data_IF_748956126460
#
_entry.id   IF_748956126460
#
_cell.length_a   1.000
_cell.length_b   1.000
_cell.length_c   1.000
_cell.angle_alpha   90.00
_cell.angle_beta   90.00
_cell.angle_gamma   90.00
#
_symmetry.space_group_name_H-M   'P 1'
#
loop_
_entity.id
_entity.type
_entity.pdbx_description
1 polymer ?
#
# COMPACT_ATOMS: atom_id res chain seq x y z
N UNK A 1 9.62 -36.59 13.66
CA UNK A 1 9.51 -35.77 11.89
C UNK A 1 8.93 -35.19 11.53
N UNK A 2 9.53 -34.05 10.70
CA UNK A 2 8.49 -33.14 10.45
C UNK A 2 7.05 -33.81 9.16
N UNK A 3 6.00 -33.68 8.99
CA UNK A 3 4.98 -34.28 8.58
C UNK A 3 5.16 -33.85 7.08
N UNK A 4 6.09 -33.01 6.31
CA UNK A 4 5.87 -33.25 4.87
C UNK A 4 6.82 -34.24 4.54
N UNK A 5 8.04 -34.84 5.33
CA UNK A 5 9.13 -36.01 5.17
C UNK A 5 8.41 -36.97 5.66
N UNK A 6 8.09 -38.23 4.28
CA UNK A 6 7.53 -39.31 4.66
C UNK A 6 9.27 -40.56 5.29
N UNK A 7 8.05 -41.08 6.33
CA UNK A 7 8.93 -42.29 6.71
C UNK A 7 9.70 -43.24 5.83
N UNK A 8 8.91 -43.57 4.69
CA UNK A 8 9.35 -44.41 2.87
C UNK A 8 9.79 -43.41 2.07
N UNK A 9 10.15 -43.97 1.34
CA UNK A 9 10.36 -43.28 -0.32
C UNK A 9 9.33 -43.93 -0.98
N UNK A 10 8.95 -44.72 -0.82
CA UNK A 10 8.06 -45.55 -1.53
C UNK A 10 6.15 -45.37 -1.39
N UNK A 11 6.16 -44.23 -1.69
CA UNK A 11 4.81 -43.44 -1.64
C UNK A 11 4.01 -43.69 -2.84
N UNK A 12 3.09 -43.89 -3.02
CA UNK A 12 1.91 -43.71 -3.89
C UNK A 12 1.14 -42.34 -4.40
N UNK A 13 0.38 -42.04 -5.05
CA UNK A 13 -0.77 -40.94 -4.73
C UNK A 13 -1.19 -40.91 -4.09
N UNK A 14 -1.70 -39.71 -3.15
CA UNK A 14 -2.36 -39.55 -2.54
C UNK A 14 -3.95 -39.07 -3.07
N UNK A 15 -4.48 -39.29 -2.25
CA UNK A 15 -6.26 -39.61 -2.41
C UNK A 15 -6.78 -38.04 -1.89
N UNK A 16 -7.50 -37.20 -3.05
CA UNK A 16 -8.12 -36.03 -2.43
C UNK A 16 -9.72 -36.51 -1.74
N UNK A 17 -9.82 -35.93 -0.80
CA UNK A 17 -10.90 -36.18 -0.08
C UNK A 17 -11.78 -35.46 -0.03
N UNK A 18 -11.83 -34.00 0.03
CA UNK A 18 -12.77 -32.86 -0.38
C UNK A 18 -12.34 -31.41 0.06
N UNK A 19 -12.73 -30.34 -0.70
CA UNK A 19 -12.90 -29.18 -0.43
C UNK A 19 -14.30 -28.92 0.39
N UNK A 20 -13.53 -27.84 1.69
CA UNK A 20 -14.61 -26.90 2.17
C UNK A 20 -13.65 -25.68 2.66
N UNK A 21 -14.82 -24.83 2.88
CA UNK A 21 -14.73 -23.23 3.90
C UNK A 21 -14.77 -23.68 5.35
N UNK A 22 -13.62 -22.55 6.08
CA UNK A 22 -13.70 -23.41 7.24
C UNK A 22 -12.80 -21.49 7.78
N UNK A 23 -13.59 -20.98 8.41
CA UNK A 23 -12.96 -19.44 8.87
C UNK A 23 -13.01 -18.71 7.32
N UNK A 24 -11.93 -18.04 7.36
CA UNK A 24 -11.08 -16.75 6.67
C UNK A 24 -10.34 -18.13 5.05
N UNK A 25 -10.73 -19.50 5.33
CA UNK A 25 -9.99 -20.24 4.24
C UNK A 25 -11.00 -21.13 3.64
N UNK A 26 -10.63 -21.33 1.99
CA UNK A 26 -10.76 -22.30 1.34
C UNK A 26 -9.79 -24.06 1.37
N UNK A 27 -10.32 -25.04 1.96
CA UNK A 27 -9.03 -25.91 2.32
C UNK A 27 -9.40 -26.94 1.45
N UNK A 28 -8.45 -28.05 1.15
CA UNK A 28 -8.13 -29.26 -0.09
C UNK A 28 -7.81 -30.19 1.35
N UNK A 29 -8.63 -31.22 1.48
CA UNK A 29 -8.31 -32.55 2.65
C UNK A 29 -7.63 -32.98 1.08
N UNK A 30 -6.28 -34.18 1.74
CA UNK A 30 -5.35 -34.96 0.92
C UNK A 30 -5.12 -35.94 2.09
N UNK A 31 -5.29 -37.22 1.28
CA UNK A 31 -5.23 -38.01 2.45
C UNK A 31 -3.22 -39.19 1.47
N UNK A 32 -2.29 -38.37 1.96
CA UNK A 32 -1.26 -39.53 1.87
C UNK A 32 -0.77 -40.79 1.84
N UNK A 33 -0.26 -41.91 1.18
CA UNK A 33 0.32 -42.79 1.55
C UNK A 33 0.95 -43.12 2.46
N UNK A 34 1.73 -42.16 3.05
CA UNK A 34 2.85 -42.75 4.26
C UNK A 34 1.84 -43.18 5.49
N UNK A 35 0.66 -43.16 5.62
CA UNK A 35 -0.26 -43.77 6.63
C UNK A 35 -0.47 -42.81 8.06
N UNK A 36 0.07 -41.71 8.05
CA UNK A 36 0.38 -40.94 9.29
C UNK A 36 -0.99 -39.40 8.76
N UNK A 37 -2.16 -40.02 8.06
CA UNK A 37 -3.21 -39.79 8.27
C UNK A 37 -3.08 -38.44 7.39
N UNK A 38 -4.53 -37.47 7.23
CA UNK A 38 -4.93 -36.50 6.33
C UNK A 38 -4.01 -35.06 6.32
N UNK A 39 -3.50 -34.41 5.32
CA UNK A 39 -3.22 -33.10 5.29
C UNK A 39 -4.38 -31.96 4.88
N UNK A 40 -4.16 -31.01 5.50
CA UNK A 40 -5.09 -29.80 4.82
C UNK A 40 -4.26 -28.51 3.73
N UNK A 41 -4.40 -28.88 2.49
CA UNK A 41 -3.57 -27.25 1.64
C UNK A 41 -4.45 -26.47 1.94
N UNK A 42 -4.50 -25.55 2.54
CA UNK A 42 -5.67 -24.21 2.87
C UNK A 42 -5.20 -22.81 1.75
N UNK A 43 -5.76 -22.09 1.59
CA UNK A 43 -5.80 -21.17 0.93
C UNK A 43 -6.68 -19.75 1.27
N UNK A 44 -5.85 -18.61 1.74
CA UNK A 44 -6.37 -17.57 2.07
C UNK A 44 -6.72 -16.45 1.45
N UNK A 45 -7.91 -15.40 1.51
CA UNK A 45 -8.13 -14.81 0.85
C UNK A 45 -7.33 -13.34 0.46
N UNK A 46 -7.09 -12.72 -0.34
CA UNK A 46 -6.13 -11.79 -1.65
C UNK A 46 -5.96 -10.57 -0.08
N UNK A 47 -6.56 -10.66 0.55
CA UNK A 47 -6.94 -9.33 2.01
C UNK A 47 -5.97 -9.95 2.97
N UNK A 48 -5.90 -11.05 3.06
CA UNK A 48 -4.83 -11.74 4.64
C UNK A 48 -3.33 -10.92 4.24
N UNK A 49 -2.65 -10.83 5.13
CA UNK A 49 -1.54 -10.22 5.39
C UNK A 49 -0.59 -11.56 5.81
N UNK A 50 0.58 -11.70 5.04
CA UNK A 50 1.29 -13.05 5.28
C UNK A 50 2.32 -12.85 6.39
N UNK A 51 2.44 -12.04 7.28
CA UNK A 51 3.05 -11.97 8.40
C UNK A 51 2.20 -12.73 9.62
N UNK A 52 0.69 -12.66 8.99
CA UNK A 52 -0.54 -13.28 10.22
C UNK A 52 -0.91 -14.59 9.86
N UNK A 53 -0.46 -15.40 8.81
CA UNK A 53 -0.72 -16.15 8.42
C UNK A 53 -0.26 -17.32 9.04
N UNK A 54 0.65 -17.92 10.00
CA UNK A 54 1.51 -18.58 10.54
C UNK A 54 0.03 -18.64 12.06
N UNK A 55 -0.31 -17.94 12.61
CA UNK A 55 -0.98 -17.74 13.29
C UNK A 55 -2.33 -18.11 13.14
N UNK A 56 -2.93 -17.58 12.25
CA UNK A 56 -4.40 -18.31 11.49
C UNK A 56 -4.16 -19.64 11.50
N UNK A 57 -3.00 -19.64 10.53
CA UNK A 57 -2.81 -21.34 10.04
C UNK A 57 -2.92 -22.60 11.32
N UNK A 58 -2.69 -21.78 12.72
CA UNK A 58 -2.40 -22.50 14.10
C UNK A 58 -4.00 -22.59 14.23
N UNK A 59 -4.73 -21.61 14.55
CA UNK A 59 -6.35 -21.52 14.89
C UNK A 59 -6.86 -22.59 14.03
N UNK A 60 -6.79 -22.69 12.65
CA UNK A 60 -7.12 -23.39 11.61
C UNK A 60 -6.98 -24.97 11.94
N UNK A 61 -5.49 -25.52 12.23
CA UNK A 61 -5.12 -26.91 12.85
C UNK A 61 -6.54 -27.16 13.96
N UNK A 62 -5.80 -26.57 14.74
CA UNK A 62 -7.19 -26.62 15.95
C UNK A 62 -8.74 -26.67 15.42
N UNK A 63 -9.08 -25.85 14.20
CA UNK A 63 -10.67 -26.08 13.83
C UNK A 63 -10.34 -27.35 13.13
N UNK A 64 -9.29 -28.46 12.50
CA UNK A 64 -9.74 -29.16 11.62
C UNK A 64 -8.91 -30.57 12.72
N UNK A 65 -10.04 -31.52 13.21
CA UNK A 65 -9.40 -32.46 13.82
C UNK A 65 -9.02 -33.85 13.38
N UNK A 66 -9.47 -34.00 11.68
CA UNK A 66 -8.86 -34.98 10.73
C UNK A 66 -7.59 -34.57 10.05
N UNK A 67 -6.95 -33.20 10.35
CA UNK A 67 -5.97 -33.14 10.11
C UNK A 67 -4.69 -33.05 10.80
N UNK A 68 -3.93 -33.54 9.97
CA UNK A 68 -1.65 -33.70 10.41
C UNK A 68 -1.48 -32.90 10.67
N UNK A 69 -1.71 -31.85 9.70
CA UNK A 69 -1.12 -30.25 9.49
C UNK A 69 -1.59 -29.88 8.69
N UNK A 70 -1.53 -28.38 8.50
CA UNK A 70 -2.06 -27.59 7.49
C UNK A 70 -0.98 -26.75 6.79
N UNK A 71 -1.05 -26.68 5.49
CA UNK A 71 -0.13 -26.01 4.41
C UNK A 71 -0.60 -25.29 4.03
N UNK A 72 0.15 -23.94 4.22
CA UNK A 72 -0.52 -22.69 3.27
C UNK A 72 0.59 -22.18 2.43
N UNK A 73 -0.12 -22.31 1.13
CA UNK A 73 1.19 -21.70 0.14
C UNK A 73 0.85 -19.91 0.50
N UNK A 74 2.11 -19.44 0.42
CA UNK A 74 2.52 -18.38 0.43
C UNK A 74 3.03 -17.57 -1.01
N UNK A 75 2.55 -16.73 -1.62
CA UNK A 75 2.90 -16.16 -2.62
C UNK A 75 4.66 -16.03 -2.91
N UNK A 76 5.39 -15.41 -1.99
CA UNK A 76 6.35 -15.20 -1.38
C UNK A 76 7.37 -16.69 -2.72
N UNK A 77 7.44 -16.30 -3.27
CA UNK A 77 8.43 -17.64 -4.33
C UNK A 77 10.07 -18.12 -3.29
N UNK A 78 10.10 -19.55 -3.79
CA UNK A 78 11.19 -19.93 -3.71
C UNK A 78 11.75 -20.79 -4.73
N UNK A 79 12.88 -20.54 -4.65
CA UNK A 79 13.75 -21.38 -5.87
C UNK A 79 14.10 -23.08 -5.79
N UNK A 80 13.24 -23.20 -6.00
CA UNK A 80 13.34 -24.96 -6.44
C UNK A 80 15.03 -25.38 -7.03
N UNK A 81 15.49 -26.56 -6.90
CA UNK A 81 16.51 -27.23 -7.34
C UNK A 81 17.04 -26.99 -8.52
N UNK A 82 15.61 -26.73 -9.43
CA UNK A 82 15.88 -27.07 -11.11
C UNK A 82 15.70 -25.38 -11.77
N UNK A 83 15.90 -24.37 -10.67
CA UNK A 83 16.32 -22.97 -10.43
C UNK A 83 14.84 -22.01 -10.93
N UNK A 84 13.60 -22.79 -10.98
CA UNK A 84 12.60 -22.10 -11.33
C UNK A 84 11.60 -21.44 -9.76
N UNK A 85 11.12 -20.51 -9.44
CA UNK A 85 10.20 -20.25 -8.76
C UNK A 85 8.71 -20.99 -8.73
N UNK A 86 8.77 -21.42 -7.17
CA UNK A 86 7.72 -22.36 -6.54
C UNK A 86 6.95 -21.46 -5.82
N UNK A 87 5.56 -21.58 -5.26
CA UNK A 87 5.39 -21.44 -4.06
C UNK A 87 5.96 -21.45 -2.80
N UNK A 88 6.21 -20.68 -1.57
CA UNK A 88 6.85 -21.23 -0.51
C UNK A 88 5.61 -21.88 0.31
N UNK A 89 5.65 -22.36 1.03
CA UNK A 89 4.97 -23.10 1.88
C UNK A 89 4.97 -22.39 3.57
N UNK A 90 3.84 -22.47 4.70
CA UNK A 90 4.18 -22.53 5.61
C UNK A 90 3.56 -23.86 6.13
N UNK A 91 4.31 -24.75 6.80
CA UNK A 91 3.45 -25.36 7.73
C UNK A 91 2.92 -25.53 9.25
N UNK A 92 2.20 -26.03 9.74
CA UNK A 92 1.82 -25.77 10.63
C UNK A 92 1.15 -26.99 11.35
N UNK A 93 1.75 -27.75 12.60
CA UNK A 93 2.22 -29.34 12.76
C UNK A 93 1.33 -29.04 14.36
N UNK A 94 0.40 -30.47 14.86
CA UNK A 94 0.70 -30.29 16.36
C UNK A 94 1.39 -29.81 17.08
N UNK A 95 1.19 -29.80 18.16
CA UNK A 95 2.39 -29.72 19.36
C UNK A 95 2.96 -30.77 19.43
N UNK A 96 4.18 -31.26 19.50
CA UNK A 96 4.91 -32.48 20.30
C UNK A 96 4.31 -32.84 21.65
N UNK A 97 4.37 -33.75 21.97
CA UNK A 97 3.84 -34.49 23.47
C UNK A 97 4.89 -33.57 24.56
N UNK A 98 3.87 -33.04 25.55
CA UNK A 98 4.47 -31.69 26.11
C UNK A 98 4.50 -30.47 25.58
N UNK A 99 4.46 -30.23 24.83
CA UNK A 99 4.12 -28.90 24.37
C UNK A 99 3.20 -27.90 24.23
N UNK A 100 2.57 -27.13 24.44
CA UNK A 100 1.11 -26.02 24.16
C UNK A 100 1.41 -25.63 22.73
N UNK A 101 2.32 -25.06 22.49
CA UNK A 101 2.36 -24.21 20.92
C UNK A 101 2.30 -25.01 19.99
N UNK A 102 1.61 -25.05 18.57
CA UNK A 102 1.87 -25.78 17.95
C UNK A 102 3.40 -25.05 16.77
N UNK A 103 4.13 -26.39 16.33
CA UNK A 103 5.20 -26.18 15.11
C UNK A 103 5.02 -25.66 14.14
N UNK A 104 5.61 -24.83 13.48
CA UNK A 104 5.31 -23.80 12.52
C UNK A 104 6.64 -23.67 11.94
N UNK A 105 6.85 -23.98 10.39
CA UNK A 105 7.73 -24.31 9.63
C UNK A 105 8.11 -23.52 8.07
N UNK A 106 8.51 -22.17 8.13
CA UNK A 106 8.23 -21.64 6.74
C UNK A 106 9.25 -21.43 5.82
N UNK A 107 10.61 -22.41 5.96
CA UNK A 107 11.33 -22.66 5.10
C UNK A 107 10.79 -23.81 3.91
N UNK A 108 9.97 -24.26 3.59
CA UNK A 108 8.95 -25.24 2.80
C UNK A 108 8.84 -24.48 1.62
N UNK A 109 8.44 -25.73 0.20
CA UNK A 109 7.90 -25.35 -0.86
C UNK A 109 6.77 -26.06 -1.62
N UNK A 110 6.21 -25.60 -2.58
CA UNK A 110 5.27 -26.21 -2.74
C UNK A 110 6.02 -27.65 -3.34
N UNK A 111 7.46 -27.66 -4.17
CA UNK A 111 7.33 -29.15 -4.06
C UNK A 111 7.98 -30.54 -2.81
N UNK A 112 7.36 -29.22 -1.74
CA UNK A 112 7.33 -30.77 -0.46
C UNK A 112 6.03 -31.55 -0.01
N UNK A 113 5.40 -30.18 -0.09
CA UNK A 113 3.85 -30.93 -0.37
C UNK A 113 3.90 -31.75 -2.12
N UNK A 114 3.99 -31.68 -2.89
CA UNK A 114 4.32 -32.60 -3.96
C UNK A 114 4.82 -33.75 -4.03
N UNK A 115 6.13 -33.64 -3.14
CA UNK A 115 7.34 -34.66 -2.78
C UNK A 115 6.46 -35.71 -1.98
N UNK A 116 5.35 -35.30 -1.10
CA UNK A 116 4.65 -36.16 0.10
C UNK A 116 3.22 -36.59 -0.99
N UNK A 117 2.80 -35.79 -1.69
CA UNK A 117 1.02 -36.31 -1.77
C UNK A 117 1.36 -37.10 -3.44
N UNK A 118 2.67 -37.22 -3.95
CA UNK A 118 2.83 -37.53 -5.68
C UNK A 118 1.89 -37.47 -6.44
N UNK A 119 0.87 -36.37 -6.45
CA UNK A 119 0.10 -35.87 -7.67
C UNK A 119 0.13 -34.80 -8.05
N UNK A 120 0.00 -33.72 -8.64
CA UNK A 120 -0.27 -32.54 -9.40
C UNK A 120 -1.57 -31.87 -8.39
N UNK A 121 -0.59 -30.66 -7.72
CA UNK A 121 -1.57 -30.24 -6.95
C UNK A 121 -2.67 -28.80 -7.85
N UNK A 122 -3.38 -28.34 -7.30
CA UNK A 122 -4.38 -26.92 -7.99
C UNK A 122 -3.68 -26.09 -6.99
N UNK A 123 -2.84 -25.28 -8.24
CA UNK A 123 -2.59 -23.62 -7.70
C UNK A 123 -3.77 -22.82 -7.83
N UNK A 124 -4.22 -21.82 -6.75
CA UNK A 124 -4.65 -20.72 -6.87
C UNK A 124 -3.91 -19.54 -6.26
N UNK A 125 -3.55 -19.05 -7.66
CA UNK A 125 -2.99 -17.41 -7.52
C UNK A 125 -3.91 -16.76 -6.21
N UNK A 126 -3.29 -15.62 -5.58
CA UNK A 126 -3.37 -14.93 -4.29
C UNK A 126 -5.04 -13.95 -4.71
N UNK A 127 -5.06 -13.63 -5.52
CA UNK A 127 -6.10 -12.93 -6.38
C UNK A 127 -7.12 -13.47 -7.10
N UNK A 128 -6.78 -14.84 -7.22
CA UNK A 128 -7.73 -16.02 -8.14
C UNK A 128 -8.78 -16.76 -6.94
N UNK A 129 -8.46 -16.60 -5.71
CA UNK A 129 -8.76 -17.31 -5.26
C UNK A 129 -9.86 -16.75 -4.62
N UNK A 130 -11.51 -17.74 -5.07
CA UNK A 130 -12.43 -17.95 -4.91
C UNK A 130 -12.63 -18.74 -4.06
N UNK A 131 -13.02 -18.61 -3.16
CA UNK A 131 -13.24 -19.97 -2.15
C UNK A 131 -14.40 -20.56 -2.43
N UNK A 132 -15.50 -20.46 -2.90
CA UNK A 132 -16.36 -21.52 -3.29
C UNK A 132 -16.11 -21.93 -4.72
N UNK A 133 -15.08 -21.91 -5.46
CA UNK A 133 -14.55 -22.46 -6.22
C UNK A 133 -13.07 -23.31 -5.87
N UNK A 134 -12.43 -22.86 -4.70
CA UNK A 134 -11.72 -23.73 -4.47
C UNK A 134 -12.27 -25.31 -4.05
N UNK A 135 -13.43 -24.62 -3.18
CA UNK A 135 -13.84 -25.96 -1.74
C UNK A 135 -14.66 -27.34 -2.94
N UNK A 136 -15.37 -26.17 -4.52
CA UNK A 136 -16.22 -27.26 -4.66
C UNK A 136 -15.05 -27.93 -6.28
N UNK A 137 -13.68 -27.54 -6.46
CA UNK A 137 -12.52 -28.26 -6.85
C UNK A 137 -12.70 -29.81 -6.48
N UNK A 138 -12.43 -30.79 -8.12
CA UNK A 138 -12.25 -32.07 -7.70
C UNK A 138 -10.78 -32.22 -8.62
N UNK A 139 -10.47 -33.15 -8.35
CA UNK A 139 -8.90 -33.48 -9.34
C UNK A 139 -9.72 -34.49 -10.58
N UNK A 140 -9.31 -33.67 -11.81
CA UNK A 140 -9.66 -33.56 -13.31
C UNK A 140 -10.79 -32.30 -13.27
N UNK A 141 -11.30 -31.35 -12.75
CA UNK A 141 -12.20 -29.80 -13.19
C UNK A 141 -11.14 -29.48 -13.65
N UNK A 142 -11.60 -28.22 -14.84
CA UNK A 142 -10.68 -27.88 -15.84
C UNK A 142 -10.56 -26.58 -15.20
N UNK A 143 -9.40 -25.76 -15.99
CA UNK A 143 -8.96 -24.58 -15.34
C UNK A 143 -10.08 -23.41 -15.93
N UNK A 144 -10.34 -22.96 -14.46
CA UNK A 144 -11.23 -21.62 -14.47
C UNK A 144 -10.79 -20.45 -14.72
N UNK A 145 -11.77 -19.53 -15.60
CA UNK A 145 -11.34 -17.99 -16.28
C UNK A 145 -12.20 -17.38 -14.90
N UNK A 146 -11.20 -16.68 -14.08
CA UNK A 146 -11.91 -16.09 -12.74
C UNK A 146 -11.44 -14.71 -13.06
N UNK A 147 -12.49 -13.86 -12.43
CA UNK A 147 -12.30 -12.31 -12.82
C UNK A 147 -11.85 -12.31 -11.33
N UNK A 148 -10.51 -11.47 -11.68
CA UNK A 148 -8.67 -11.06 -10.44
C UNK A 148 -9.50 -10.20 -9.68
N UNK A 149 -9.39 -10.69 -7.99
CA UNK A 149 -9.76 -9.91 -7.36
C UNK A 149 -8.51 -9.41 -6.43
N UNK A 150 -8.06 -8.15 -6.15
CA UNK A 150 -7.66 -7.25 -5.32
C UNK A 150 -7.66 -7.40 -3.70
N UNK A 151 -8.57 -8.13 -3.27
CA UNK A 151 -8.77 -8.20 -1.40
C UNK A 151 -9.93 -7.12 -1.46
N UNK A 152 -9.78 -6.76 -0.05
CA UNK A 152 -10.74 -5.85 0.84
C UNK A 152 -11.28 -4.35 -0.19
N UNK A 153 -10.16 -4.10 -0.68
CA UNK A 153 -10.24 -3.09 -1.36
C UNK A 153 -11.50 -2.79 -2.62
N UNK A 154 -12.62 -2.51 -1.95
CA UNK A 154 -13.89 -2.15 -2.90
C UNK A 154 -14.09 -0.64 -3.22
N UNK A 155 -14.03 -1.06 -4.84
CA UNK A 155 -13.53 0.74 -4.96
C UNK A 155 -15.57 1.63 -5.37
N UNK A 156 -16.24 0.29 -5.32
CA UNK A 156 -17.28 0.57 -4.85
C UNK A 156 -18.09 1.54 -3.64
N UNK A 157 -17.53 1.52 -3.15
CA UNK A 157 -17.12 2.30 -1.37
C UNK A 157 -17.41 4.03 -1.88
N UNK A 158 -16.63 4.30 -2.51
CA UNK A 158 -16.76 5.75 -3.13
C UNK A 158 -18.23 6.29 -3.64
N UNK A 159 -19.33 5.24 -4.14
CA UNK A 159 -20.61 5.82 -3.91
C UNK A 159 -21.38 5.73 -2.81
N UNK A 160 -20.42 5.59 -1.70
CA UNK A 160 -21.06 6.24 -0.31
C UNK A 160 -20.87 8.05 -0.22
N UNK A 161 -20.22 8.80 -1.33
CA UNK A 161 -19.72 10.05 -1.28
C UNK A 161 -20.75 10.72 -2.08
N UNK A 162 -21.79 10.16 -2.34
CA UNK A 162 -22.78 10.76 -2.85
C UNK A 162 -24.31 10.89 -2.04
N UNK A 163 -25.01 11.42 -2.18
CA UNK A 163 -25.97 12.03 -1.44
C UNK A 163 -27.11 12.29 -2.41
N UNK A 164 -28.56 12.93 -1.35
CA UNK A 164 -29.03 12.98 -2.77
C UNK A 164 -29.29 14.39 -3.47
N UNK A 165 -28.77 15.11 -3.42
CA UNK A 165 -28.44 16.42 -3.81
C UNK A 165 -26.85 16.77 -4.33
N UNK A 166 -26.35 15.25 -4.75
CA UNK A 166 -25.16 14.83 -4.78
C UNK A 166 -24.91 15.87 -6.87
N UNK A 167 -24.38 16.58 -7.32
CA UNK A 167 -24.73 17.32 -8.81
C UNK A 167 -24.47 16.16 -9.66
N UNK A 168 -24.88 16.07 -11.04
CA UNK A 168 -24.63 14.76 -11.88
C UNK A 168 -22.97 14.68 -12.28
N UNK A 169 -22.27 15.73 -12.55
CA UNK A 169 -21.08 15.81 -12.56
C UNK A 169 -20.54 14.68 -11.78
N UNK A 170 -20.50 15.23 -10.15
CA UNK A 170 -19.58 14.68 -9.35
C UNK A 170 -19.95 13.22 -9.05
N UNK A 171 -21.07 12.89 -9.56
CA UNK A 171 -21.67 11.36 -9.75
C UNK A 171 -21.42 10.35 -10.99
N UNK A 172 -20.93 11.09 -11.63
CA UNK A 172 -20.56 10.58 -12.82
C UNK A 172 -18.73 10.83 -12.95
N UNK A 173 -18.15 11.83 -12.11
CA UNK A 173 -16.57 11.72 -11.76
C UNK A 173 -16.86 10.05 -10.86
N UNK A 174 -17.54 9.83 -9.71
CA UNK A 174 -17.18 8.62 -8.77
C UNK A 174 -17.52 7.81 -9.82
N UNK A 175 -18.20 7.16 -10.44
CA UNK A 175 -18.59 6.31 -11.74
C UNK A 175 -17.13 5.66 -12.94
N UNK A 176 -16.71 7.00 -12.60
CA UNK A 176 -15.44 6.76 -13.31
C UNK A 176 -14.35 6.49 -12.59
N UNK A 177 -13.93 6.59 -11.40
CA UNK A 177 -13.11 6.60 -10.11
C UNK A 177 -13.14 5.40 -9.86
N UNK A 178 -14.46 4.73 -9.69
CA UNK A 178 -14.78 3.22 -9.26
C UNK A 178 -14.36 2.37 -10.54
N UNK A 179 -14.88 2.64 -11.68
CA UNK A 179 -14.22 1.71 -12.91
C UNK A 179 -12.87 1.93 -12.64
N UNK A 180 -12.38 3.32 -12.70
CA UNK A 180 -10.72 3.23 -13.43
C UNK A 180 -9.76 2.59 -12.19
N UNK A 181 -10.65 2.52 -11.14
CA UNK A 181 -9.75 1.70 -8.85
C UNK A 181 -10.23 0.56 -10.07
N UNK A 182 -11.29 -0.17 -10.14
CA UNK A 182 -11.22 -1.57 -10.01
C UNK A 182 -10.67 -2.05 -11.04
N UNK A 183 -10.30 -1.18 -12.33
CA UNK A 183 -9.65 -1.69 -13.74
C UNK A 183 -7.88 -2.03 -12.84
N UNK A 184 -7.59 -0.50 -12.19
CA UNK A 184 -6.13 -0.75 -12.02
C UNK A 184 -5.60 -1.60 -10.69
N UNK A 185 -6.26 -1.87 -9.74
CA UNK A 185 -6.03 -2.71 -8.96
C UNK A 185 -5.96 -4.36 -9.27
N UNK A 186 -7.00 -4.62 -10.64
CA UNK A 186 -6.50 -6.11 -11.81
C UNK A 186 -5.18 -6.13 -11.86
N UNK A 187 -5.19 -4.74 -12.83
CA UNK A 187 -3.50 -4.88 -13.60
C UNK A 187 -2.40 -4.83 -12.92
N UNK A 188 -2.61 -3.98 -11.51
CA UNK A 188 -1.51 -4.11 -10.09
C UNK A 188 -1.20 -5.41 -10.03
N UNK A 189 -2.52 -6.59 -9.97
CA UNK A 189 -1.87 -8.02 -9.89
C UNK A 189 -1.49 -8.70 -11.26
N UNK A 190 -1.26 -7.82 -11.90
CA UNK A 190 0.18 -8.52 -13.57
C UNK A 190 -0.04 -9.45 -14.08
N UNK A 191 -1.55 -10.43 -13.63
CA UNK A 191 -2.01 -11.16 -14.89
C UNK A 191 -1.42 -10.67 -16.58
N UNK A 192 -2.06 -9.59 -17.31
CA UNK A 192 -2.11 -9.22 -18.46
C UNK A 192 -0.86 -9.84 -19.29
N UNK A 193 0.24 -9.30 -18.46
CA UNK A 193 1.53 -9.88 -19.20
C UNK A 193 1.84 -11.65 -19.27
N UNK A 194 1.29 -12.14 -18.47
CA UNK A 194 1.25 -13.57 -18.60
C UNK A 194 0.36 -14.79 -19.26
N UNK A 195 -0.66 -14.05 -19.59
CA UNK A 195 -2.40 -14.59 -20.46
C UNK A 195 -2.68 -14.86 -19.37
N UNK A 196 -3.03 -14.17 -18.59
CA UNK A 196 -3.57 -14.69 -16.95
C UNK A 196 -2.92 -15.33 -16.02
N UNK A 197 -1.91 -15.73 -15.96
CA UNK A 197 -1.19 -16.75 -15.06
C UNK A 197 -0.27 -15.42 -14.36
N UNK A 198 -0.08 -15.97 -12.83
CA UNK A 198 0.85 -15.24 -12.49
C UNK A 198 2.75 -15.83 -13.01
N UNK A 199 3.35 -14.99 -11.93
CA UNK A 199 4.86 -16.03 -12.29
C UNK A 199 5.01 -17.44 -12.17
N UNK A 200 4.20 -17.75 -11.14
CA UNK A 200 4.54 -19.17 -11.18
C UNK A 200 4.17 -20.47 -12.53
N UNK A 201 4.57 -20.87 -12.84
CA UNK A 201 4.68 -21.72 -14.59
C UNK A 201 3.87 -22.65 -14.20
N UNK A 202 3.02 -23.69 -14.77
CA UNK A 202 2.28 -24.83 -14.93
C UNK A 202 3.64 -25.83 -15.39
N UNK A 203 3.32 -26.81 -13.82
CA UNK A 203 4.74 -28.42 -14.59
C UNK A 203 4.14 -28.70 -13.48
N UNK A 204 4.63 -30.58 -13.77
CA UNK A 204 4.63 -31.66 -12.92
C UNK A 204 4.63 -31.46 -11.33
N UNK A 205 3.51 -31.59 -10.52
CA UNK A 205 3.54 -30.88 -8.98
C UNK A 205 2.52 -29.43 -8.97
N UNK A 206 2.55 -28.97 -10.08
CA UNK A 206 1.94 -27.39 -9.74
C UNK A 206 1.03 -27.28 -11.13
N UNK A 207 -0.66 -27.34 -10.82
CA UNK A 207 -1.23 -27.11 -11.83
C UNK A 207 -2.10 -25.74 -11.79
N UNK A 208 -1.90 -24.90 -12.41
CA UNK A 208 -3.13 -23.88 -12.59
C UNK A 208 -4.42 -24.23 -12.39
N UNK A 209 -5.61 -23.70 -11.60
CA UNK A 209 -6.79 -24.00 -10.80
C UNK A 209 -7.76 -22.95 -11.69
N UNK A 210 -7.17 -22.24 -11.86
CA UNK A 210 -7.36 -20.53 -12.59
C UNK A 210 -6.41 -20.10 -13.27
N UNK A 211 -7.25 -18.92 -13.67
CA UNK A 211 -6.81 -17.99 -14.63
C UNK A 211 -7.18 -16.84 -14.73
N UNK A 212 -6.76 -15.94 -14.94
CA UNK A 212 -7.59 -14.32 -14.79
C UNK A 212 -7.80 -14.20 -16.48
N UNK A 213 -9.26 -13.95 -16.32
CA UNK A 213 -10.10 -13.82 -17.64
C UNK A 213 -9.76 -12.36 -17.94
N UNK A 214 -9.61 -12.67 -19.51
CA UNK A 214 -8.82 -10.92 -20.25
C UNK A 214 -9.79 -10.04 -19.78
N UNK A 215 -9.18 -8.93 -18.96
CA UNK A 215 -9.56 -7.58 -18.89
C UNK A 215 -9.79 -7.08 -20.06
N UNK A 216 -11.12 -6.05 -20.48
CA UNK A 216 -11.19 -4.63 -21.44
C UNK A 216 -10.16 -3.81 -20.86
N UNK A 217 -9.12 -3.11 -21.88
CA UNK A 217 -8.89 -2.24 -21.20
C UNK A 217 -10.02 -0.78 -21.55
N UNK A 218 -9.40 -0.35 -20.37
CA UNK A 218 -9.97 0.60 -19.69
C UNK A 218 -10.35 2.26 -20.58
N UNK A 219 -11.25 2.91 -20.85
CA UNK A 219 -11.17 3.89 -21.62
C UNK A 219 -10.38 4.83 -21.44
N UNK A 220 -9.29 5.71 -22.52
CA UNK A 220 -8.40 6.10 -22.17
C UNK A 220 -8.25 7.31 -21.19
N UNK A 221 -9.74 8.03 -21.51
CA UNK A 221 -9.92 8.90 -20.39
C UNK A 221 -10.67 8.76 -19.13
N UNK A 222 -10.56 7.75 -18.66
CA UNK A 222 -11.40 6.79 -18.15
C UNK A 222 -10.19 7.36 -16.03
N UNK A 223 -8.75 7.51 -16.41
CA UNK A 223 -8.25 8.04 -15.25
C UNK A 223 -8.81 9.47 -15.01
N UNK A 224 -8.91 9.60 -13.16
CA UNK A 224 -8.83 10.63 -13.13
C UNK A 224 -7.96 11.79 -13.10
N UNK A 225 -8.17 13.02 -12.84
CA UNK A 225 -7.35 14.24 -12.55
C UNK A 225 -7.06 14.43 -11.79
N UNK A 226 -6.15 15.23 -11.72
CA UNK A 226 -5.66 16.44 -10.13
C UNK A 226 -7.34 16.76 -9.63
N UNK A 227 -7.59 18.03 -10.97
CA UNK A 227 -9.01 18.72 -10.18
C UNK A 227 -10.17 17.77 -10.15
N UNK A 228 -10.30 16.66 -10.71
CA UNK A 228 -11.47 15.32 -10.32
C UNK A 228 -11.17 14.80 -9.03
N UNK A 229 -9.60 14.48 -8.86
CA UNK A 229 -9.50 14.31 -7.37
C UNK A 229 -9.28 14.83 -6.08
N UNK A 230 -9.32 16.30 -6.38
CA UNK A 230 -9.78 17.77 -5.38
C UNK A 230 -11.19 17.44 -5.08
N UNK A 231 -11.89 17.40 -6.80
CA UNK A 231 -13.42 17.72 -6.72
C UNK A 231 -14.19 16.82 -5.78
N UNK A 232 -13.23 15.36 -5.69
CA UNK A 232 -14.02 14.05 -4.52
C UNK A 232 -13.54 14.57 -3.13
N UNK A 233 -12.41 15.03 -3.12
CA UNK A 233 -11.99 15.24 -1.64
C UNK A 233 -12.54 16.36 -1.27
N UNK A 234 -13.10 17.19 -1.96
CA UNK A 234 -14.16 18.44 -1.57
C UNK A 234 -15.64 18.14 -1.31
N UNK A 235 -15.82 16.96 -1.01
CA UNK A 235 -17.14 16.33 -1.03
C UNK A 235 -17.74 15.94 0.57
N UNK A 236 -18.89 16.15 0.94
CA UNK A 236 -19.02 16.14 2.08
C UNK A 236 -18.78 14.07 2.39
N UNK A 237 -18.73 14.55 3.49
CA UNK A 237 -18.65 12.55 4.17
C UNK A 237 -18.75 13.12 5.80
N UNK A 238 -19.62 12.01 5.57
CA UNK A 238 -20.48 12.01 7.23
C UNK A 238 -20.02 10.45 7.87
N UNK A 239 -19.53 9.73 6.62
CA UNK A 239 -19.38 7.95 7.50
C UNK A 239 -18.00 7.80 7.67
N UNK A 240 -16.98 7.83 8.63
CA UNK A 240 -15.90 7.16 9.03
C UNK A 240 -15.47 5.96 7.95
N UNK A 241 -16.12 5.21 8.10
CA UNK A 241 -16.02 3.79 6.69
C UNK A 241 -15.85 3.81 5.95
N UNK A 242 -16.43 5.05 5.02
CA UNK A 242 -16.92 5.37 3.92
C UNK A 242 -15.22 6.26 3.77
N UNK A 243 -14.78 7.12 4.44
CA UNK A 243 -13.41 7.89 4.23
C UNK A 243 -12.15 6.96 4.29
N UNK A 244 -12.36 6.11 5.45
CA UNK A 244 -10.85 5.16 5.16
C UNK A 244 -11.18 4.20 4.19
N UNK A 245 -12.24 3.81 3.31
CA UNK A 245 -12.13 3.04 2.27
C UNK A 245 -11.28 4.46 1.40
N UNK A 246 -12.54 5.28 1.21
CA UNK A 246 -11.73 6.16 -0.09
C UNK A 246 -10.54 6.68 0.35
N UNK A 247 -9.76 6.90 1.34
CA UNK A 247 -8.15 7.05 1.37
C UNK A 247 -7.56 5.91 1.09
N UNK A 248 -8.27 4.74 1.07
CA UNK A 248 -7.04 3.29 0.22
C UNK A 248 -6.91 3.34 -1.02
N UNK A 249 -8.46 3.98 -1.31
CA UNK A 249 -8.48 3.74 -2.63
C UNK A 249 -7.49 5.51 -3.67
N UNK A 250 -8.21 6.35 -3.06
CA UNK A 250 -6.97 7.57 -3.47
C UNK A 250 -5.59 7.26 -2.95
N UNK A 251 -4.96 7.15 -2.47
CA UNK A 251 -3.73 6.82 -2.53
C UNK A 251 -2.88 6.06 -3.41
N UNK A 252 -3.88 4.37 -3.83
CA UNK A 252 -3.25 3.31 -4.28
C UNK A 252 -3.97 3.45 -6.17
N UNK A 253 -5.17 4.72 -6.43
CA UNK A 253 -5.54 4.87 -7.88
C UNK A 253 -4.65 5.55 -8.40
N UNK A 254 -4.30 7.26 -7.69
CA UNK A 254 -3.65 8.47 -8.08
C UNK A 254 -2.62 8.79 -8.34
N UNK A 255 -1.84 8.22 -7.50
CA UNK A 255 0.00 8.37 -7.70
C UNK A 255 -0.16 9.94 -7.44
N UNK A 256 0.63 10.35 -8.67
CA UNK A 256 0.91 11.97 -8.83
C UNK A 256 0.61 12.68 -8.64
N UNK A 257 -1.45 12.13 -9.39
CA UNK A 257 -2.58 13.16 -8.71
C UNK A 257 -3.18 13.44 -8.00
N UNK A 258 -2.93 12.45 -6.87
CA UNK A 258 -3.06 12.70 -5.60
C UNK A 258 -3.16 14.04 -4.92
N UNK A 259 -4.08 15.05 -4.49
CA UNK A 259 -3.90 16.45 -3.55
C UNK A 259 -3.53 15.90 -2.23
N UNK A 260 -4.38 14.48 -1.77
CA UNK A 260 -3.20 14.20 -0.40
C UNK A 260 -2.25 12.80 -0.18
N UNK A 261 -0.82 13.25 -0.62
CA UNK A 261 0.01 12.06 -0.17
C UNK A 261 0.34 11.62 1.04
N UNK A 262 0.35 12.64 2.11
CA UNK A 262 0.71 12.20 3.64
C UNK A 262 -0.17 13.34 4.53
N UNK A 263 0.17 13.00 5.46
CA UNK A 263 0.05 14.31 6.11
C UNK A 263 1.51 14.85 6.95
N UNK A 264 1.64 16.12 7.71
CA UNK A 264 2.27 16.88 8.09
C UNK A 264 1.93 16.92 9.51
N UNK A 265 2.52 16.87 10.60
CA UNK A 265 2.45 17.14 12.05
C UNK A 265 3.67 18.38 12.79
N UNK A 266 2.78 19.61 12.80
CA UNK A 266 3.42 20.86 13.52
C UNK A 266 3.17 20.71 14.59
N UNK A 267 3.60 21.15 15.75
CA UNK A 267 3.63 21.31 17.17
C UNK A 267 3.24 23.12 17.35
N UNK A 268 2.35 23.22 17.83
CA UNK A 268 2.03 24.55 18.08
C UNK A 268 2.50 25.30 18.68
N UNK A 269 3.61 25.22 19.57
CA UNK A 269 4.58 25.62 20.29
C UNK A 269 5.71 25.81 19.22
N UNK A 270 5.83 25.73 18.43
CA UNK A 270 7.16 25.47 17.06
C UNK A 270 7.09 27.16 17.04
N UNK A 271 8.96 27.53 17.34
CA UNK A 271 9.63 28.76 16.99
C UNK A 271 9.98 28.85 15.53
N UNK A 272 9.55 27.64 14.75
CA UNK A 272 9.49 27.98 13.65
C UNK A 272 9.26 28.82 12.87
N UNK A 273 9.73 30.39 12.92
CA UNK A 273 9.23 31.37 11.95
C UNK A 273 8.28 31.26 10.40
N UNK A 274 8.70 30.50 9.85
CA UNK A 274 7.58 29.96 9.10
C UNK A 274 6.26 29.69 9.18
N UNK A 275 7.11 28.52 9.66
CA UNK A 275 5.36 27.50 10.25
C UNK A 275 4.30 28.48 11.31
N UNK A 276 5.05 29.39 11.64
CA UNK A 276 3.90 30.41 13.18
C UNK A 276 3.47 31.23 11.93
N UNK A 277 4.25 32.01 10.75
CA UNK A 277 3.47 32.54 9.73
C UNK A 277 2.10 31.94 8.77
N UNK A 278 2.80 31.02 8.32
CA UNK A 278 2.09 29.85 7.97
C UNK A 278 0.91 29.62 9.13
N UNK A 279 0.90 29.28 10.47
CA UNK A 279 -0.31 29.01 10.90
C UNK A 279 -0.69 29.89 11.13
N UNK A 280 -0.48 31.18 11.14
CA UNK A 280 -1.08 32.34 11.60
C UNK A 280 -2.23 32.94 10.39
N UNK A 281 -1.94 32.06 9.29
CA UNK A 281 -3.12 32.85 8.14
C UNK A 281 -4.03 31.88 7.66
N UNK A 282 -4.35 30.56 8.67
CA UNK A 282 -5.61 29.54 8.67
C UNK A 282 -6.67 30.30 8.82
N UNK A 283 -7.47 29.54 8.53
CA UNK A 283 -8.94 30.15 8.38
C UNK A 283 -9.73 28.85 8.99
N UNK A 284 -10.78 29.61 9.85
CA UNK A 284 -11.57 28.20 10.06
C UNK A 284 -12.92 27.92 9.43
N UNK A 285 -12.61 26.23 8.83
CA UNK A 285 -13.37 25.64 7.91
C UNK A 285 -15.03 26.01 8.05
N UNK A 286 -15.90 26.45 7.18
CA UNK A 286 -17.05 26.46 6.81
C UNK A 286 -17.04 25.32 6.40
N UNK A 287 -16.92 24.35 5.29
CA UNK A 287 -17.09 22.77 5.36
C UNK A 287 -16.63 21.89 6.06
N UNK A 288 -16.45 21.70 7.00
CA UNK A 288 -15.95 21.04 8.14
C UNK A 288 -16.12 19.49 7.67
N UNK A 289 -16.66 19.12 7.33
CA UNK A 289 -17.50 17.67 6.81
C UNK A 289 -16.91 17.11 5.59
N UNK A 290 -16.09 17.57 4.68
CA UNK A 290 -15.25 17.37 3.80
C UNK A 290 -14.34 16.23 3.77
N UNK A 291 -14.28 15.38 3.09
CA UNK A 291 -13.79 14.20 2.66
C UNK A 291 -12.22 14.15 3.16
N UNK A 292 -11.75 15.13 2.34
CA UNK A 292 -9.93 15.23 2.92
C UNK A 292 -9.70 15.89 4.16
N UNK A 293 -10.69 16.22 5.08
CA UNK A 293 -10.69 16.52 6.76
C UNK A 293 -10.71 15.29 7.08
N UNK A 294 -11.52 14.27 7.11
CA UNK A 294 -11.47 12.92 7.27
C UNK A 294 -10.16 12.19 7.17
N UNK A 295 -9.50 12.23 6.20
CA UNK A 295 -8.45 11.62 5.58
C UNK A 295 -7.25 12.00 6.67
N UNK A 296 -7.33 13.43 6.96
CA UNK A 296 -5.95 13.62 7.59
C UNK A 296 -6.02 13.01 9.47
N UNK A 297 -7.32 13.17 9.68
CA UNK A 297 -7.97 12.60 10.99
C UNK A 297 -7.19 11.55 11.09
N UNK A 298 -7.69 10.25 9.88
CA UNK A 298 -7.53 8.91 9.46
C UNK A 298 -6.04 8.53 9.77
N UNK A 299 -5.32 9.73 8.81
CA UNK A 299 -4.16 9.50 8.85
C UNK A 299 -3.37 9.98 10.45
N UNK A 300 -3.96 10.17 11.36
CA UNK A 300 -3.58 10.67 12.38
C UNK A 300 -3.77 10.30 13.84
N UNK A 301 -4.63 9.32 13.23
CA UNK A 301 -5.76 8.47 14.21
C UNK A 301 -6.64 9.53 15.55
N UNK A 302 -7.16 10.89 14.97
CA UNK A 302 -7.60 11.73 15.52
C UNK A 302 -8.56 11.41 16.14
N UNK A 303 -9.57 11.83 17.32
CA UNK A 303 -10.74 11.67 17.89
C UNK A 303 -10.91 13.36 17.14
N UNK A 304 -12.94 12.95 16.61
CA UNK A 304 -13.43 14.00 15.95
C UNK A 304 -13.49 14.91 16.93
N UNK A 305 -13.95 14.34 17.98
CA UNK A 305 -14.24 15.96 19.49
C UNK A 305 -13.22 16.79 19.85
N UNK A 306 -11.76 16.19 19.38
CA UNK A 306 -10.75 17.36 19.73
C UNK A 306 -10.29 17.76 18.48
N UNK A 307 -11.02 18.49 17.75
CA UNK A 307 -10.24 18.65 16.62
C UNK A 307 -10.80 19.76 16.05
N UNK A 308 -10.47 20.96 15.50
CA UNK A 308 -11.07 22.30 14.59
C UNK A 308 -10.29 22.21 13.27
N UNK A 309 -11.35 21.83 12.21
CA UNK A 309 -10.84 22.54 11.02
C UNK A 309 -10.87 23.52 10.37
N UNK A 310 -9.63 23.89 9.52
CA UNK A 310 -8.91 24.93 9.23
C UNK A 310 -8.56 24.90 7.51
N UNK A 311 -8.33 26.03 6.91
CA UNK A 311 -8.32 26.11 5.86
C UNK A 311 -6.93 26.92 5.28
N UNK A 312 -5.90 26.84 4.42
CA UNK A 312 -5.13 27.50 4.21
C UNK A 312 -5.94 28.64 2.31
N UNK A 313 -6.14 29.64 3.04
CA UNK A 313 -6.80 30.47 2.17
C UNK A 313 -5.75 30.41 0.86
N UNK A 314 -4.25 30.70 0.63
CA UNK A 314 -3.76 30.56 -0.41
C UNK A 314 -3.60 28.89 -1.11
N UNK A 315 -4.18 27.87 -0.26
CA UNK A 315 -4.01 26.71 -0.99
C UNK A 315 -5.50 25.74 -1.01
N UNK A 316 -6.02 26.09 -1.54
CA UNK A 316 -7.80 25.40 -1.42
C UNK A 316 -7.67 24.01 -1.19
N UNK A 317 -6.46 23.34 -2.13
CA UNK A 317 -6.35 21.69 -1.41
C UNK A 317 -5.66 21.52 -0.41
N UNK A 318 -5.91 22.13 0.61
CA UNK A 318 -5.17 21.78 1.97
C UNK A 318 -6.43 21.97 2.72
N UNK A 319 -6.30 20.94 3.71
CA UNK A 319 -7.30 20.18 4.64
C UNK A 319 -6.20 20.55 6.02
N UNK A 320 -6.37 20.80 6.82
CA UNK A 320 -6.11 21.20 8.10
C UNK A 320 -6.55 21.48 9.28
N UNK A 321 -5.91 19.88 10.60
CA UNK A 321 -6.66 19.32 11.72
C UNK A 321 -5.91 20.28 12.58
N UNK A 322 -6.81 20.84 13.72
CA UNK A 322 -5.90 21.69 15.09
C UNK A 322 -6.21 21.02 16.16
N UNK A 323 -5.94 20.14 16.89
CA UNK A 323 -5.81 19.75 18.21
C UNK A 323 -5.64 20.99 19.13
N UNK A 324 -5.36 20.56 20.54
CA UNK A 324 -4.31 21.31 21.79
C UNK A 324 -3.77 21.80 21.48
N UNK A 325 -2.67 20.64 21.07
CA UNK A 325 -1.21 20.96 20.69
C UNK A 325 -0.30 20.87 19.80
N UNK A 326 -1.19 20.36 18.25
CA UNK A 326 -0.93 19.75 17.42
C UNK A 326 -1.71 20.39 16.09
N UNK A 327 -1.09 21.11 14.94
CA UNK A 327 -1.80 21.23 13.64
C UNK A 327 -1.22 20.02 12.79
N UNK A 328 -2.17 19.54 12.23
CA UNK A 328 -2.03 18.34 10.94
C UNK A 328 -2.57 18.80 9.90
N UNK A 329 -1.93 19.02 8.93
CA UNK A 329 -1.92 19.42 7.36
C UNK A 329 -2.16 18.09 6.62
N UNK A 330 -3.18 17.98 5.76
CA UNK A 330 -2.89 17.49 4.32
C UNK A 330 -1.35 17.95 3.52
N UNK A 331 -0.45 16.79 3.14
CA UNK A 331 0.48 16.87 2.39
C UNK A 331 0.85 16.79 0.95
N UNK A 332 1.16 17.44 0.01
CA UNK A 332 0.57 16.88 -1.39
C UNK A 332 2.28 16.88 -1.69
N UNK A 333 2.53 16.64 -3.49
CA UNK A 333 3.83 17.04 -3.70
C UNK A 333 4.43 17.82 -4.10
N UNK A 334 3.18 19.03 -4.28
CA UNK A 334 3.35 19.98 -4.75
C UNK A 334 2.74 21.28 -3.37
N UNK A 335 2.74 22.48 -3.77
CA UNK A 335 2.15 23.83 -3.02
C UNK A 335 2.17 24.75 -4.15
N UNK A 336 1.09 25.57 -4.03
CA UNK A 336 0.56 26.56 -5.22
C UNK A 336 1.47 27.67 -4.82
N UNK A 337 2.77 27.68 -4.67
CA UNK A 337 3.86 28.37 -4.83
C UNK A 337 4.85 29.16 -5.90
N UNK A 338 4.90 30.37 -6.19
CA UNK A 338 5.20 30.91 -7.32
C UNK A 338 6.64 31.31 -7.40
N UNK A 339 7.18 30.93 -8.47
CA UNK A 339 8.52 31.45 -8.45
C UNK A 339 9.61 30.18 -7.90
N UNK A 340 10.78 30.70 -7.16
CA UNK A 340 11.86 30.27 -6.43
C UNK A 340 11.81 30.09 -5.55
N UNK A 341 12.14 28.80 -4.23
CA UNK A 341 12.54 29.18 -3.44
C UNK A 341 13.48 29.78 -3.04
N UNK A 342 13.29 30.59 -1.60
CA UNK A 342 14.47 31.97 -1.25
C UNK A 342 14.59 31.91 0.08
N UNK A 343 14.21 30.59 1.11
CA UNK A 343 14.66 30.43 2.47
C UNK A 343 13.96 29.18 2.89
N UNK A 344 14.75 28.09 3.47
CA UNK A 344 14.31 27.36 4.32
C UNK A 344 14.69 27.23 5.65
N UNK A 345 13.23 26.72 6.46
CA UNK A 345 13.36 26.42 7.80
C UNK A 345 13.40 24.22 7.67
N UNK A 346 14.57 23.58 8.36
CA UNK A 346 14.03 22.28 7.87
C UNK A 346 14.39 22.07 9.08
N UNK A 347 13.36 21.63 10.13
CA UNK A 347 13.25 20.99 11.63
C UNK A 347 13.45 19.30 11.65
N UNK A 348 13.31 18.60 10.40
CA UNK A 348 12.74 17.16 9.84
C UNK A 348 11.76 17.23 9.36
N UNK A 349 11.25 16.29 8.80
CA UNK A 349 10.17 16.21 7.41
C UNK A 349 8.65 16.37 7.83
N UNK A 350 8.72 16.43 8.80
CA UNK A 350 7.18 16.48 9.52
C UNK A 350 7.02 18.05 9.89
N UNK A 351 8.53 18.97 9.73
CA UNK A 351 8.37 20.76 10.53
C UNK A 351 9.29 20.77 9.58
N UNK A 352 9.05 20.90 8.09
CA UNK A 352 10.05 21.96 6.66
C UNK A 352 8.95 22.84 6.27
N UNK A 353 9.21 23.87 6.08
CA UNK A 353 8.53 24.63 5.54
C UNK A 353 9.91 25.51 4.69
N UNK A 354 9.39 26.05 3.52
CA UNK A 354 10.08 27.12 2.90
C UNK A 354 9.07 28.25 2.17
N UNK A 355 9.97 29.57 2.13
CA UNK A 355 9.57 30.71 1.31
C UNK A 355 9.58 30.82 0.02
N UNK A 356 8.73 31.12 -0.60
CA UNK A 356 8.84 31.00 -2.35
C UNK A 356 9.37 32.52 -2.97
N UNK A 357 9.46 33.09 -3.39
CA UNK A 357 10.41 34.49 -4.67
C UNK A 357 9.31 35.70 -4.19
N UNK A 358 7.87 35.57 -4.49
CA UNK A 358 6.88 36.21 -3.75
C UNK A 358 6.92 36.66 -2.00
N UNK A 359 7.66 36.08 -1.22
CA UNK A 359 7.69 35.81 0.22
C UNK A 359 6.56 35.16 0.04
N UNK A 360 6.36 34.62 0.07
CA UNK A 360 4.80 33.02 0.71
C UNK A 360 5.50 31.78 1.33
N UNK A 361 4.95 32.18 2.31
CA UNK A 361 5.84 30.58 3.53
C UNK A 361 4.86 29.24 2.90
N UNK A 362 5.31 28.41 2.55
CA UNK A 362 4.50 27.10 2.45
C UNK A 362 5.21 25.91 3.36
N UNK A 363 4.05 24.75 3.66
CA UNK A 363 4.67 23.53 4.34
C UNK A 363 5.73 22.52 3.17
N UNK A 364 6.60 22.47 3.47
CA UNK A 364 6.94 21.17 2.61
C UNK A 364 6.48 20.07 1.68
N UNK A 365 6.36 20.24 0.82
CA UNK A 365 5.86 19.17 -0.12
C UNK A 365 6.54 18.14 -0.18
N UNK A 366 5.68 16.70 0.23
CA UNK A 366 5.90 15.38 0.41
C UNK A 366 6.59 14.45 -0.86
N UNK A 367 7.61 13.63 -1.46
CA UNK A 367 7.83 13.60 -2.77
C UNK A 367 7.63 12.12 -2.99
N UNK A 368 6.43 11.24 -1.82
CA UNK A 368 5.95 10.21 -1.71
C UNK A 368 6.64 9.29 -1.16
N UNK A 369 8.12 9.33 -1.20
CA UNK A 369 8.86 8.49 -0.75
C UNK A 369 10.07 8.38 -0.28
N UNK A 370 9.93 7.71 0.79
CA UNK A 370 11.56 7.84 2.01
C UNK A 370 11.22 9.28 3.06
N UNK A 371 12.35 9.30 3.40
CA UNK A 371 12.26 10.61 4.40
C UNK A 371 14.00 11.71 3.97
N UNK A 372 13.35 12.71 3.76
CA UNK A 372 14.85 13.35 3.67
C UNK A 372 15.50 14.13 4.97
N UNK A 373 16.01 14.38 5.38
CA UNK A 373 16.81 14.41 6.33
C UNK A 373 18.56 15.03 6.08
N UNK A 374 19.04 16.09 7.43
CA UNK A 374 20.35 16.55 7.22
C UNK A 374 21.13 15.96 8.28
N UNK A 375 22.23 16.54 8.50
CA UNK A 375 23.31 16.54 9.75
C UNK A 375 23.95 15.24 9.73
N UNK A 376 25.06 14.75 10.28
CA UNK A 376 25.82 13.81 10.52
C UNK A 376 24.73 12.43 10.44
N UNK A 377 23.75 12.21 10.87
CA UNK A 377 23.27 10.72 11.45
C UNK A 377 22.20 11.11 10.24
N UNK A 378 21.93 11.42 9.37
CA UNK A 378 21.28 11.85 8.09
C UNK A 378 20.80 10.51 7.07
N UNK A 379 22.75 10.06 7.43
CA UNK A 379 22.72 9.48 6.20
C UNK A 379 22.43 9.51 4.39
N UNK A 380 23.31 8.57 3.81
CA UNK A 380 23.44 9.04 2.43
C UNK A 380 22.26 9.36 1.85
N UNK A 381 21.43 8.39 2.14
CA UNK A 381 20.11 8.37 1.00
C UNK A 381 19.04 9.60 1.40
N UNK A 382 18.79 10.30 2.64
CA UNK A 382 18.19 11.11 3.17
C UNK A 382 19.10 12.63 2.85
N UNK A 383 20.13 12.65 2.65
CA UNK A 383 21.38 13.54 2.40
C UNK A 383 20.80 14.01 1.20
N UNK A 384 20.73 13.32 0.04
CA UNK A 384 20.04 13.37 -1.14
C UNK A 384 19.17 13.91 -1.13
N UNK A 385 17.93 12.87 -0.76
CA UNK A 385 16.91 13.38 -0.80
C UNK A 385 16.45 15.14 -1.02
N UNK A 386 17.03 15.40 0.60
CA UNK A 386 16.87 16.75 0.96
C UNK A 386 17.49 18.06 0.28
N UNK A 387 18.42 17.69 -0.35
CA UNK A 387 19.41 18.17 -1.41
C UNK A 387 18.57 18.59 -2.71
N UNK A 388 18.12 16.99 -3.14
CA UNK A 388 17.37 17.18 -4.42
C UNK A 388 16.28 17.75 -4.26
N UNK A 389 15.61 17.72 -3.15
CA UNK A 389 14.20 18.17 -2.99
C UNK A 389 14.62 20.30 -2.84
N UNK A 390 15.33 20.32 -2.10
CA UNK A 390 15.74 22.15 -1.93
C UNK A 390 16.11 22.57 -3.19
N UNK A 391 16.99 21.66 -4.28
CA UNK A 391 17.62 22.45 -5.63
C UNK A 391 16.22 22.64 -6.31
N UNK A 392 15.24 21.79 -6.62
CA UNK A 392 13.86 21.24 -7.61
C UNK A 392 13.08 22.76 -6.85
N UNK A 393 13.07 22.72 -5.78
CA UNK A 393 11.98 23.71 -5.32
C UNK A 393 12.61 25.34 -5.65
N UNK A 394 14.29 25.57 -5.93
CA UNK A 394 15.43 26.59 -6.48
C UNK A 394 14.42 26.39 -8.13
N UNK A 395 14.21 25.94 -8.35
CA UNK A 395 14.11 26.25 -10.01
C UNK A 395 12.74 26.33 -10.29
N UNK A 396 11.90 25.63 -9.27
CA UNK A 396 10.66 26.32 -9.16
C UNK A 396 10.01 25.69 -8.11
N UNK A 397 9.46 26.73 -6.72
CA UNK A 397 8.68 26.84 -5.79
C UNK A 397 7.66 25.51 -6.07
N UNK A 398 6.57 25.87 -7.16
CA UNK A 398 5.49 24.90 -7.18
C UNK A 398 5.90 23.85 -7.93
N UNK A 399 6.92 23.22 -8.15
CA UNK A 399 6.90 21.99 -8.75
C UNK A 399 6.73 21.01 -8.22
N UNK A 400 6.48 19.68 -8.61
CA UNK A 400 6.04 18.19 -8.29
C UNK A 400 7.17 17.66 -8.09
N UNK A 401 7.66 17.43 -6.46
CA UNK A 401 8.53 16.74 -6.21
C UNK A 401 8.95 15.13 -6.24
N UNK A 402 7.26 14.58 -6.86
CA UNK A 402 7.03 13.05 -7.70
C UNK A 402 7.91 13.13 -8.40
N UNK A 403 8.36 14.48 -9.63
CA UNK A 403 8.84 15.05 -10.92
C UNK A 403 9.99 15.08 -10.98
N UNK A 404 10.99 15.17 -10.06
CA UNK A 404 12.01 15.95 -10.12
C UNK A 404 12.54 15.90 -11.49
N UNK A 405 13.63 17.21 -11.84
CA UNK A 405 13.63 17.20 -13.03
C UNK A 405 15.38 17.88 -12.41
N UNK A 406 15.98 18.25 -11.28
CA UNK A 406 17.30 18.74 -10.99
C UNK A 406 18.05 17.34 -10.65
N UNK A 407 19.03 16.68 -10.47
CA UNK A 407 19.62 15.87 -10.20
C UNK A 407 20.06 16.12 -9.11
N UNK A 408 21.12 15.08 -8.29
CA UNK A 408 21.70 15.40 -7.11
C UNK A 408 22.76 15.44 -7.70
N UNK A 409 23.66 16.54 -6.69
CA UNK A 409 24.84 16.71 -7.05
C UNK A 409 26.12 17.02 -5.64
N UNK A 410 26.44 15.83 -5.38
CA UNK A 410 27.01 15.45 -4.26
C UNK A 410 28.01 16.50 -4.05
N UNK A 411 28.42 17.34 -4.85
CA UNK A 411 29.36 18.13 -4.59
C UNK A 411 29.04 19.69 -4.76
N UNK A 412 28.03 19.68 -4.77
CA UNK A 412 27.21 20.79 -4.45
C UNK A 412 27.43 22.09 -3.29
N UNK A 413 27.06 22.73 -2.75
CA UNK A 413 27.38 23.61 -2.03
C UNK A 413 26.61 23.06 -0.73
N UNK A 414 25.20 22.92 -1.50
CA UNK A 414 23.85 22.52 -0.44
C UNK A 414 24.09 21.42 -0.61
N UNK A 415 24.55 20.57 -0.88
CA UNK A 415 25.00 18.82 -0.57
C UNK A 415 25.77 18.76 1.05
N UNK A 416 26.73 19.58 0.09
CA UNK A 416 27.83 19.96 1.84
C UNK A 416 27.03 20.20 2.71
N UNK A 417 26.56 21.37 3.23
CA UNK A 417 25.57 22.12 3.98
C UNK A 417 24.76 21.11 4.40
N UNK A 418 23.80 20.30 3.55
CA UNK A 418 22.72 19.36 4.05
C UNK A 418 23.95 18.17 5.09
N UNK A 419 24.66 17.45 4.77
CA UNK A 419 25.17 16.44 5.37
C UNK A 419 25.68 17.17 6.79
N UNK A 420 26.32 18.03 7.12
CA UNK A 420 27.36 18.68 8.24
C UNK A 420 26.04 19.40 8.84
N UNK A 421 25.10 19.82 8.83
CA UNK A 421 23.95 20.89 9.85
C UNK A 421 23.01 19.69 10.10
N UNK A 422 23.07 19.93 11.33
CA UNK A 422 22.06 19.10 12.14
C UNK A 422 20.83 20.07 12.40
N UNK A 423 19.21 19.25 11.79
CA UNK A 423 18.46 19.98 12.61
C UNK A 423 18.51 21.24 13.47
N UNK A 424 17.89 22.35 13.73
CA UNK A 424 17.27 22.72 12.52
C UNK A 424 18.27 23.38 11.25
N UNK A 425 17.68 22.98 9.92
CA UNK A 425 18.50 23.71 8.94
C UNK A 425 18.22 25.11 8.58
N UNK A 426 18.57 26.00 8.47
CA UNK A 426 18.26 26.86 8.27
C UNK A 426 18.65 27.52 7.06
N UNK A 427 18.35 27.97 5.50
CA UNK A 427 19.20 28.65 4.43
C UNK A 427 18.53 30.40 4.58
N UNK A 428 18.67 31.33 4.44
CA UNK A 428 18.50 32.95 4.42
C UNK A 428 18.54 33.12 3.34
N UNK A 429 17.47 34.08 2.61
CA UNK A 429 17.00 34.78 1.22
C UNK A 429 18.25 35.01 1.12
N UNK A 430 18.97 34.70 -0.39
CA UNK A 430 20.42 35.01 -1.07
C UNK A 430 21.38 34.57 -0.53
N UNK A 431 20.94 33.31 0.10
CA UNK A 431 22.65 32.41 0.66
C UNK A 431 22.72 31.60 -1.16
N UNK A 432 24.36 32.15 -1.09
CA UNK A 432 24.90 31.49 -2.25
C UNK A 432 24.83 29.72 -2.68
N UNK A 433 24.43 29.15 -1.50
CA UNK A 433 24.05 27.57 -1.51
C UNK A 433 22.86 27.37 -2.02
N UNK A 434 21.72 28.36 -2.49
CA UNK A 434 20.84 27.99 -3.59
C UNK A 434 21.29 28.31 -4.86
N UNK A 435 22.26 28.71 -5.24
CA UNK A 435 22.53 28.69 -6.30
C UNK A 435 22.96 27.56 -7.12
N UNK A 436 21.56 27.09 -8.09
CA UNK A 436 21.74 25.67 -8.74
C UNK A 436 22.22 26.10 -9.87
N UNK A 437 22.88 25.16 -10.85
CA UNK A 437 23.59 24.90 -11.61
C UNK A 437 22.61 24.11 -12.60
N UNK A 438 21.86 24.70 -13.43
CA UNK A 438 20.91 24.06 -14.59
C UNK A 438 21.60 23.01 -15.69
N UNK A 439 21.20 21.65 -15.70
CA UNK A 439 21.69 21.07 -16.49
C UNK A 439 21.35 21.29 -17.80
N UNK A 440 22.68 21.71 -18.79
CA UNK A 440 22.76 21.91 -20.07
C UNK A 440 21.71 20.96 -20.98
#
# INVERSE_FOLDING_TARGET
MERLYPFTSALGPARFLFGEIRGSFAVHAWQPTDGRGPIAVAYSGAAANDSDLPVHAAALLDELPWATAVCFPDELGQRAPDGQQQPRVVVVEPPRAGAADPLVFNDYAWFDIVGLLRVDLPWWSKYLRDFNAIAAWEPGTPVQQLRAWPGNTAPDRLYGLQTPNTPEYVAAVIGRAVTYLDHKLRHDAQFDRNAGHDGFVARQGLRQAAVAAPEPAPPPDSALTFSEAALLLHQPCNDESVAKACRELLLKALEDRNPIRGSTSIARSTDNPLAVEWIARLEDAVDADELGFWIVRVINALDANECTMHRDPLNPHCWVVKTADTVYASAAQSVPATGQLSEVAFDGPSQAFFRDSTGTPWPWPVDGTGYPSCGPQGGDAGHQRLTEQIANLVFDAGINLGQRVIPYDRDSALAKLVAVTPPRLSIRPNDPVLAITLPT
#
